data_IF_435066618031
#
_entry.id   IF_435066618031
#
_cell.length_a   1.000
_cell.length_b   1.000
_cell.length_c   1.000
_cell.angle_alpha   90.00
_cell.angle_beta   90.00
_cell.angle_gamma   90.00
#
_symmetry.space_group_name_H-M   'P 1'
#
loop_
_entity.id
_entity.type
_entity.pdbx_description
1 polymer ?
#
# COMPACT_ATOMS: atom_id res chain seq x y z
N UNK A 1 22.56 20.86 123.98
CA UNK A 1 21.38 20.54 122.76
C UNK A 1 22.02 21.81 121.84
N UNK A 2 22.15 21.46 120.50
CA UNK A 2 22.49 20.96 119.48
C UNK A 2 23.83 20.58 118.61
N UNK A 3 23.96 19.76 117.93
CA UNK A 3 24.72 19.61 117.12
C UNK A 3 24.83 19.82 116.05
N UNK A 4 25.86 20.50 115.43
CA UNK A 4 26.16 21.11 113.79
C UNK A 4 25.62 19.82 112.60
N UNK A 5 24.89 20.39 111.84
CA UNK A 5 25.05 19.44 110.54
C UNK A 5 26.40 19.57 109.98
N UNK A 6 27.22 18.32 109.12
CA UNK A 6 27.90 18.68 108.27
C UNK A 6 27.25 18.40 106.94
N UNK A 7 28.31 19.35 106.29
CA UNK A 7 27.91 19.20 105.05
C UNK A 7 28.24 18.07 104.11
N UNK A 8 27.44 17.70 103.38
CA UNK A 8 27.43 16.98 102.37
C UNK A 8 28.33 17.52 100.81
N UNK A 9 28.57 16.58 100.56
CA UNK A 9 29.99 16.62 98.96
C UNK A 9 28.68 16.81 98.27
N UNK A 10 29.52 18.40 97.05
CA UNK A 10 28.52 18.19 95.90
C UNK A 10 28.76 16.73 95.02
N UNK A 11 27.16 16.34 94.48
CA UNK A 11 27.59 15.53 93.43
C UNK A 11 28.12 16.07 92.41
N UNK A 12 28.69 15.29 91.30
CA UNK A 12 29.57 15.61 90.16
C UNK A 12 28.60 16.10 89.22
N UNK A 13 28.49 17.41 88.63
CA UNK A 13 27.49 17.84 88.12
C UNK A 13 28.15 17.54 86.20
N UNK A 14 28.93 16.96 86.08
CA UNK A 14 30.26 16.85 84.72
C UNK A 14 29.73 15.41 84.57
N UNK A 15 29.54 14.83 84.95
CA UNK A 15 28.36 13.35 84.12
C UNK A 15 27.19 13.64 83.51
N UNK A 16 26.28 14.21 84.51
CA UNK A 16 25.30 14.38 83.59
C UNK A 16 25.35 15.12 82.48
N UNK A 17 26.25 16.13 82.32
CA UNK A 17 26.45 17.20 80.95
C UNK A 17 26.92 16.29 79.88
N UNK A 18 27.67 15.69 80.28
CA UNK A 18 28.88 14.57 79.62
C UNK A 18 27.71 13.62 78.40
N UNK A 19 26.48 12.84 79.06
CA UNK A 19 25.26 12.39 78.90
C UNK A 19 24.56 13.26 78.04
N UNK A 20 24.28 14.35 78.26
CA UNK A 20 23.35 15.19 77.94
C UNK A 20 23.62 15.28 76.40
N UNK A 21 25.17 15.57 76.33
CA UNK A 21 25.84 15.93 74.71
C UNK A 21 26.06 14.58 73.86
N UNK A 22 26.12 13.72 74.91
CA UNK A 22 26.05 12.50 73.90
C UNK A 22 24.96 11.71 73.27
N UNK A 23 23.71 11.96 73.57
CA UNK A 23 22.73 11.90 73.42
C UNK A 23 22.43 13.18 72.49
N UNK A 24 22.60 13.99 72.60
CA UNK A 24 22.54 15.30 71.48
C UNK A 24 22.62 15.03 70.08
N UNK A 25 24.28 14.56 69.99
CA UNK A 25 25.12 14.00 69.00
C UNK A 25 24.68 12.73 68.06
N UNK A 26 23.94 11.82 69.35
CA UNK A 26 22.98 10.33 69.07
C UNK A 26 21.91 10.50 67.91
N UNK A 27 21.49 11.64 68.83
CA UNK A 27 20.00 12.42 67.72
C UNK A 27 20.38 13.26 66.41
N UNK A 28 21.75 13.92 66.41
CA UNK A 28 21.49 14.37 65.23
C UNK A 28 22.22 13.57 63.92
N UNK A 29 22.62 12.20 64.93
CA UNK A 29 23.23 11.39 63.72
C UNK A 29 21.64 10.72 63.71
N UNK A 30 21.05 10.26 64.24
CA UNK A 30 19.64 9.18 63.87
C UNK A 30 18.72 10.31 62.85
N UNK A 31 18.62 11.98 63.42
CA UNK A 31 17.88 12.63 62.58
C UNK A 31 18.52 12.43 61.05
N UNK A 32 20.09 12.85 60.73
CA UNK A 32 20.76 12.73 59.48
C UNK A 32 19.92 11.19 59.07
N UNK A 33 20.27 10.19 59.38
CA UNK A 33 19.91 9.02 58.42
C UNK A 33 18.81 8.53 58.39
N UNK A 34 17.57 9.35 59.06
CA UNK A 34 16.03 9.24 58.90
C UNK A 34 15.78 10.22 57.77
N UNK A 35 16.55 11.48 57.66
CA UNK A 35 16.37 12.23 56.36
C UNK A 35 16.87 11.47 55.16
N UNK A 36 17.77 11.22 55.62
CA UNK A 36 18.80 10.25 54.24
C UNK A 36 17.55 8.76 53.85
N UNK A 37 16.72 8.10 54.14
CA UNK A 37 16.01 7.08 53.97
C UNK A 37 14.82 7.74 53.66
N UNK A 38 14.19 8.79 54.36
CA UNK A 38 13.41 9.44 53.68
C UNK A 38 13.35 10.04 52.32
N UNK A 39 14.34 10.68 51.93
CA UNK A 39 15.09 11.12 50.63
C UNK A 39 15.34 9.72 49.77
N UNK A 40 15.38 9.10 49.93
CA UNK A 40 15.88 7.71 49.57
C UNK A 40 14.08 6.65 48.91
N UNK A 41 13.35 6.70 50.01
CA UNK A 41 12.54 6.26 49.64
C UNK A 41 11.35 7.12 48.73
N UNK A 42 11.53 8.37 49.07
CA UNK A 42 10.97 9.68 48.16
C UNK A 42 11.26 9.89 46.73
N UNK A 43 12.38 9.26 46.23
CA UNK A 43 13.33 9.14 45.08
C UNK A 43 13.19 7.83 44.53
N UNK A 44 12.63 6.88 45.17
CA UNK A 44 12.30 5.53 44.71
C UNK A 44 10.70 5.24 44.26
N UNK A 45 10.02 5.83 45.11
CA UNK A 45 8.53 6.20 45.14
C UNK A 45 8.03 7.12 43.69
N UNK A 46 8.97 8.09 43.58
CA UNK A 46 8.91 9.30 42.31
C UNK A 46 9.50 8.08 41.29
N UNK A 47 10.04 7.58 40.87
CA UNK A 47 10.76 6.85 40.08
C UNK A 47 9.47 5.96 39.65
N UNK A 48 8.89 5.26 40.48
CA UNK A 48 8.49 3.71 40.40
C UNK A 48 6.83 4.47 39.39
N UNK A 49 6.58 5.50 40.26
CA UNK A 49 5.03 6.18 39.59
C UNK A 49 5.78 6.67 38.58
N UNK A 50 6.76 7.14 38.18
CA UNK A 50 7.03 7.58 36.86
C UNK A 50 7.13 6.65 35.60
N UNK A 51 7.72 5.19 36.09
CA UNK A 51 7.69 4.21 35.14
C UNK A 51 6.06 3.62 34.84
N UNK A 52 5.61 3.56 36.69
CA UNK A 52 4.28 3.24 35.99
C UNK A 52 3.11 4.46 34.97
N UNK A 53 3.28 5.62 35.23
CA UNK A 53 3.03 6.40 33.73
C UNK A 53 3.40 6.33 32.26
N UNK A 54 4.86 5.95 32.31
CA UNK A 54 5.47 5.54 31.11
C UNK A 54 4.42 4.05 30.16
N UNK A 55 4.38 3.10 31.09
CA UNK A 55 3.72 2.13 30.52
C UNK A 55 2.11 2.41 30.39
N UNK A 56 1.77 3.31 31.06
CA UNK A 56 0.20 3.77 30.98
C UNK A 56 -0.01 4.43 29.90
N UNK A 57 1.02 5.06 29.33
CA UNK A 57 1.33 6.24 27.98
C UNK A 57 1.16 5.53 26.68
N UNK A 58 1.52 3.88 26.99
CA UNK A 58 1.71 3.41 26.08
C UNK A 58 -0.18 2.42 25.43
N UNK A 59 -0.20 2.94 24.14
CA UNK A 59 -1.65 2.34 24.05
C UNK A 59 -1.66 1.19 23.59
N UNK A 60 -0.66 0.07 23.40
CA UNK A 60 -0.55 -1.30 23.06
C UNK A 60 -0.47 -1.95 24.51
N UNK A 61 -1.55 -2.87 24.89
CA UNK A 61 -1.38 -3.75 25.88
C UNK A 61 -0.22 -4.41 26.04
N UNK A 62 -0.01 -4.00 27.77
CA UNK A 62 1.76 -4.69 27.71
C UNK A 62 1.78 -5.50 28.96
N UNK A 63 1.83 -6.37 29.40
CA UNK A 63 1.91 -7.52 30.29
C UNK A 63 3.49 -7.83 30.54
N UNK A 64 3.79 -8.08 31.63
CA UNK A 64 4.59 -8.73 32.35
C UNK A 64 4.26 -10.04 32.99
N UNK A 65 4.85 -11.28 33.32
CA UNK A 65 4.76 -12.40 33.39
C UNK A 65 5.88 -12.80 34.51
N UNK A 66 5.48 -13.77 35.29
CA UNK A 66 6.44 -14.46 36.71
C UNK A 66 7.09 -15.75 35.67
N UNK A 67 8.03 -16.53 36.29
CA UNK A 67 8.19 -17.64 35.91
C UNK A 67 7.23 -18.76 36.54
N UNK A 68 6.07 -18.64 37.20
CA UNK A 68 4.87 -19.20 37.25
C UNK A 68 4.07 -18.81 36.34
N UNK A 69 4.05 -17.58 35.63
CA UNK A 69 3.08 -18.01 34.19
C UNK A 69 2.05 -16.89 35.02
N UNK A 70 2.40 -15.96 36.04
CA UNK A 70 1.63 -15.14 36.45
C UNK A 70 1.46 -13.60 36.31
N UNK A 71 0.60 -13.01 35.75
CA UNK A 71 0.49 -11.48 35.55
C UNK A 71 1.36 -10.40 36.77
N UNK A 72 2.86 -10.20 37.08
CA UNK A 72 3.07 -9.38 38.15
C UNK A 72 3.35 -8.16 37.93
N UNK A 73 2.85 -7.32 35.97
CA UNK A 73 2.42 -5.68 35.66
C UNK A 73 1.41 -6.04 34.80
N UNK A 74 0.70 -5.12 34.53
CA UNK A 74 -0.07 -4.77 33.34
C UNK A 74 -0.23 -3.45 33.08
N UNK A 75 -0.05 -2.47 31.80
CA UNK A 75 -0.51 -1.55 31.34
C UNK A 75 -2.13 -1.39 31.66
N UNK A 76 -2.69 -0.01 31.95
CA UNK A 76 -3.60 -0.11 31.67
C UNK A 76 -4.28 -0.54 30.01
N UNK A 77 -3.95 -0.44 29.18
CA UNK A 77 -4.41 -0.67 28.01
C UNK A 77 -4.56 -2.05 28.10
N UNK A 78 -3.96 -3.02 28.54
CA UNK A 78 -4.22 -4.49 28.74
C UNK A 78 -5.78 -4.83 29.84
N UNK A 79 -5.42 -3.53 30.66
CA UNK A 79 -6.64 -3.83 31.67
C UNK A 79 -8.02 -3.79 30.74
N UNK A 80 -8.52 -2.65 29.73
CA UNK A 80 -9.18 -2.50 28.39
C UNK A 80 -9.22 -3.71 28.19
N UNK A 81 -7.94 -3.83 27.52
CA UNK A 81 -8.48 -5.53 26.44
C UNK A 81 -9.11 -6.37 27.15
N UNK A 82 -8.45 -6.76 28.05
CA UNK A 82 -9.48 -8.27 28.91
C UNK A 82 -10.12 -7.59 29.40
N UNK A 83 -11.07 -6.37 29.54
CA UNK A 83 -12.20 -6.10 30.11
C UNK A 83 -12.45 -6.51 32.00
N UNK A 84 -11.04 -6.22 32.64
CA UNK A 84 -10.75 -6.68 34.15
C UNK A 84 -10.03 -5.77 35.17
N UNK A 85 -10.52 -5.20 35.97
CA UNK A 85 -9.74 -4.34 37.32
C UNK A 85 -8.36 -5.35 37.19
N UNK A 86 -7.13 -3.61 37.35
CA UNK A 86 -5.91 -4.45 37.38
C UNK A 86 -5.65 -5.87 38.69
N UNK A 87 -6.47 -4.99 39.54
CA UNK A 87 -6.57 -5.84 40.97
C UNK A 87 -6.77 -7.00 40.71
N UNK A 88 -8.10 -7.32 39.48
CA UNK A 88 -8.54 -8.80 39.35
C UNK A 88 -7.34 -9.69 38.59
N UNK A 89 -6.68 -9.28 37.83
CA UNK A 89 -5.12 -9.57 36.56
C UNK A 89 -4.21 -9.86 37.37
N UNK A 90 -3.57 -9.34 38.49
CA UNK A 90 -2.35 -9.20 39.02
C UNK A 90 -2.32 -10.61 39.91
N UNK A 91 -1.52 -11.35 39.78
CA UNK A 91 -1.22 -12.51 40.52
C UNK A 91 -2.02 -13.60 39.90
N UNK A 92 -2.99 -13.25 39.07
CA UNK A 92 -3.54 -15.02 38.27
C UNK A 92 -2.82 -15.14 37.07
N UNK A 93 -3.39 -16.18 36.63
CA UNK A 93 -2.62 -16.78 35.04
C UNK A 93 -4.23 -17.03 33.84
N UNK A 94 -3.32 -16.81 32.67
CA UNK A 94 -4.32 -16.80 31.53
C UNK A 94 -5.47 -17.50 31.29
N UNK A 95 -5.00 -18.96 32.39
CA UNK A 95 -5.94 -20.00 31.99
C UNK A 95 -7.00 -19.71 33.02
N UNK A 96 -7.17 -18.95 34.14
CA UNK A 96 -8.52 -18.12 34.71
C UNK A 96 -9.30 -17.21 34.03
N UNK A 97 -9.04 -16.58 32.83
CA UNK A 97 -9.30 -15.96 31.77
C UNK A 97 -9.86 -15.92 30.33
N UNK A 98 -9.05 -17.21 30.04
CA UNK A 98 -9.14 -17.37 28.49
C UNK A 98 -9.49 -19.40 28.41
N UNK A 99 -9.81 -19.74 27.10
CA UNK A 99 -10.11 -20.98 26.75
C UNK A 99 -9.03 -22.29 27.49
N UNK A 100 -9.26 -23.13 27.61
CA UNK A 100 -8.37 -24.01 28.11
C UNK A 100 -7.30 -24.26 27.05
N UNK A 101 -7.57 -24.34 25.89
CA UNK A 101 -6.53 -24.95 24.36
C UNK A 101 -5.69 -23.35 24.66
N UNK A 102 -5.96 -22.17 24.54
CA UNK A 102 -5.33 -21.26 24.64
C UNK A 102 -3.90 -20.95 25.83
N UNK A 103 -4.99 -21.52 26.59
CA UNK A 103 -3.68 -20.99 28.12
C UNK A 103 -2.52 -22.55 27.79
N UNK A 104 -3.09 -23.38 27.29
CA UNK A 104 -2.21 -24.42 27.40
C UNK A 104 -1.04 -24.18 26.43
N UNK A 105 -1.45 -23.71 25.15
CA UNK A 105 -0.84 -23.45 23.94
C UNK A 105 0.62 -22.23 23.89
N UNK A 106 -0.47 -21.24 25.06
CA UNK A 106 0.36 -20.49 25.64
C UNK A 106 1.47 -20.67 26.90
N UNK A 107 1.31 -21.39 27.60
CA UNK A 107 1.92 -22.12 28.74
C UNK A 107 3.23 -22.69 27.63
N UNK A 108 3.24 -23.68 27.24
CA UNK A 108 3.87 -24.45 26.11
C UNK A 108 4.91 -23.79 25.87
N UNK A 109 4.25 -22.23 24.67
CA UNK A 109 4.94 -21.29 24.06
C UNK A 109 5.91 -20.09 25.20
N UNK A 110 5.28 -19.98 26.20
CA UNK A 110 6.06 -19.50 27.16
C UNK A 110 7.45 -20.66 28.10
N UNK A 111 6.98 -21.78 28.37
CA UNK A 111 8.60 -22.35 28.28
C UNK A 111 9.19 -22.68 27.51
N UNK A 112 8.86 -22.97 26.60
CA UNK A 112 9.99 -22.70 25.13
C UNK A 112 10.83 -21.23 25.77
N UNK A 113 10.19 -20.38 25.90
CA UNK A 113 11.00 -18.98 25.70
C UNK A 113 11.90 -18.77 26.57
N UNK A 114 11.65 -19.24 28.13
CA UNK A 114 12.27 -19.44 29.02
C UNK A 114 13.47 -20.10 28.86
N UNK A 115 13.45 -21.53 28.20
CA UNK A 115 14.28 -22.25 28.19
C UNK A 115 14.91 -21.37 27.13
N UNK A 116 14.57 -21.16 26.12
CA UNK A 116 15.85 -20.41 25.15
C UNK A 116 16.52 -19.02 25.08
N UNK A 117 15.70 -18.15 26.38
CA UNK A 117 15.91 -17.28 26.43
C UNK A 117 15.56 -16.04 24.75
N UNK A 118 14.56 -16.67 23.78
CA UNK A 118 14.45 -15.83 22.81
C UNK A 118 13.11 -15.06 22.99
N UNK A 119 12.76 -14.65 22.03
CA UNK A 119 11.24 -13.70 21.72
C UNK A 119 10.68 -14.98 20.72
N UNK A 120 9.06 -14.45 20.66
CA UNK A 120 8.00 -15.23 19.79
C UNK A 120 7.18 -13.99 19.62
N UNK A 121 6.69 -14.63 18.18
CA UNK A 121 6.11 -12.90 17.61
C UNK A 121 4.33 -13.95 17.13
N UNK A 122 2.91 -13.90 17.58
CA UNK A 122 2.24 -14.36 16.74
C UNK A 122 0.95 -14.19 16.73
N UNK A 123 0.40 -14.56 15.33
CA UNK A 123 -1.07 -13.53 15.23
C UNK A 123 -1.69 -14.80 15.64
N UNK A 124 -2.70 -13.75 16.90
CA UNK A 124 -3.90 -15.03 17.27
C UNK A 124 -5.27 -14.49 17.24
N UNK A 125 -6.54 -14.48 17.23
CA UNK A 125 -7.94 -14.31 17.42
C UNK A 125 -8.48 -13.86 18.38
N UNK A 126 -8.86 -12.77 19.00
CA UNK A 126 -9.30 -12.75 20.73
C UNK A 126 -10.40 -12.26 19.97
N UNK A 127 -11.72 -13.19 20.51
CA UNK A 127 -13.08 -12.74 20.60
C UNK A 127 -13.17 -12.03 21.97
N UNK A 128 -13.69 -10.73 22.10
CA UNK A 128 -14.19 -9.69 23.10
C UNK A 128 -15.12 -10.11 23.75
N UNK A 129 -16.16 -9.84 24.97
CA UNK A 129 -17.23 -10.38 25.82
C UNK A 129 -18.21 -9.80 24.55
N UNK A 130 -18.18 -8.93 24.27
CA UNK A 130 -19.15 -8.63 23.01
C UNK A 130 -19.33 -8.96 21.74
N UNK A 131 -18.41 -10.36 21.83
CA UNK A 131 -18.64 -10.68 20.45
C UNK A 131 -17.69 -10.42 19.51
N UNK A 132 -16.93 -9.47 19.13
CA UNK A 132 -16.09 -8.53 18.39
C UNK A 132 -14.93 -9.79 18.28
N UNK A 133 -14.22 -10.23 17.03
CA UNK A 133 -12.91 -10.82 16.97
C UNK A 133 -12.26 -9.80 16.47
N UNK A 134 -11.27 -9.65 17.52
CA UNK A 134 -9.66 -8.86 17.05
C UNK A 134 -9.15 -9.95 16.55
N UNK A 135 -7.88 -9.43 15.73
CA UNK A 135 -7.05 -9.92 15.30
C UNK A 135 -5.62 -9.41 15.79
N UNK A 136 -4.79 -10.19 16.79
CA UNK A 136 -3.94 -9.52 17.60
C UNK A 136 -2.28 -10.33 17.13
N UNK A 137 -1.61 -9.22 17.04
CA UNK A 137 -0.17 -9.55 17.27
C UNK A 137 0.65 -9.36 18.31
N UNK A 138 0.85 -10.67 19.07
CA UNK A 138 1.53 -10.58 20.25
C UNK A 138 2.68 -11.28 20.34
N UNK A 139 3.58 -9.94 20.70
CA UNK A 139 5.05 -10.23 21.05
C UNK A 139 5.34 -10.54 22.15
N UNK A 140 5.92 -11.86 22.36
CA UNK A 140 6.60 -11.70 24.13
C UNK A 140 8.16 -12.27 23.96
N UNK A 141 9.12 -11.65 24.86
CA UNK A 141 10.19 -11.96 24.76
C UNK A 141 10.49 -12.39 26.48
N UNK A 142 11.31 -13.33 26.74
CA UNK A 142 11.92 -13.59 27.91
C UNK A 142 12.77 -12.74 28.15
N UNK A 143 12.96 -12.31 29.17
CA UNK A 143 14.09 -11.30 30.25
C UNK A 143 14.25 -12.11 31.33
N UNK A 144 15.60 -11.58 31.62
CA UNK A 144 15.97 -11.71 33.48
C UNK A 144 15.83 -10.41 34.72
N UNK A 145 14.99 -10.87 35.58
CA UNK A 145 15.19 -10.10 36.43
C UNK A 145 16.22 -9.91 37.41
N UNK A 146 15.85 -8.69 38.23
CA UNK A 146 16.86 -8.48 39.37
C UNK A 146 17.42 -9.81 40.16
N UNK A 147 16.39 -10.87 40.18
CA UNK A 147 16.61 -11.85 41.08
C UNK A 147 17.41 -13.09 40.10
N UNK A 148 18.11 -12.80 38.86
CA UNK A 148 18.23 -13.83 38.17
C UNK A 148 17.00 -14.92 37.70
N UNK A 149 15.76 -14.72 37.84
CA UNK A 149 14.86 -15.51 37.51
C UNK A 149 14.16 -14.94 36.11
N UNK A 150 13.45 -15.98 35.11
CA UNK A 150 12.67 -15.79 34.02
C UNK A 150 11.81 -14.93 34.03
N UNK A 151 11.56 -14.10 33.45
CA UNK A 151 10.33 -13.07 33.54
C UNK A 151 10.03 -12.75 32.17
N UNK A 152 8.75 -12.86 31.68
CA UNK A 152 7.94 -12.76 30.46
C UNK A 152 7.27 -11.24 29.81
N UNK A 153 7.72 -10.23 28.98
CA UNK A 153 7.37 -9.39 28.66
C UNK A 153 6.63 -9.57 27.55
N UNK A 154 5.27 -9.08 27.64
CA UNK A 154 4.66 -9.16 25.92
C UNK A 154 3.93 -7.70 26.12
N UNK A 155 3.94 -7.48 24.84
CA UNK A 155 3.12 -6.56 23.79
C UNK A 155 2.09 -7.11 23.10
N UNK A 156 0.98 -6.37 23.13
CA UNK A 156 -0.17 -6.84 22.07
C UNK A 156 -0.64 -5.86 21.45
N UNK A 157 -0.28 -6.39 19.91
CA UNK A 157 -1.03 -4.96 18.63
C UNK A 157 -2.17 -5.15 18.01
N UNK A 158 -3.18 -4.72 18.23
CA UNK A 158 -4.65 -5.11 17.27
C UNK A 158 -3.98 -4.57 15.45
N UNK A 159 -3.99 -5.71 14.81
CA UNK A 159 -3.62 -5.63 13.12
C UNK A 159 -4.99 -5.80 12.43
N UNK A 160 -6.39 -6.12 13.41
CA UNK A 160 -7.36 -6.06 12.61
C UNK A 160 -8.00 -4.98 11.22
N UNK A 161 -8.02 -4.10 11.46
CA UNK A 161 -8.32 -2.73 10.63
C UNK A 161 -6.93 -3.12 9.51
N UNK A 162 -5.68 -3.31 9.96
CA UNK A 162 -4.94 -3.01 8.92
C UNK A 162 -4.55 -4.39 8.03
N UNK A 163 -5.42 -5.65 8.57
CA UNK A 163 -5.10 -6.60 7.47
C UNK A 163 -6.44 -6.56 6.72
N UNK A 164 -7.70 -6.10 7.29
CA UNK A 164 -8.94 -5.84 6.20
C UNK A 164 -8.84 -4.85 5.23
N UNK A 165 -7.94 -3.69 5.63
CA UNK A 165 -7.42 -2.76 4.89
C UNK A 165 -6.42 -3.47 3.66
N UNK A 166 -5.58 -3.79 4.11
CA UNK A 166 -4.55 -5.00 3.29
C UNK A 166 -5.63 -5.83 2.03
N UNK A 167 -6.62 -6.58 2.77
CA UNK A 167 -6.94 -7.86 1.82
C UNK A 167 -7.95 -7.06 0.81
N UNK A 168 -8.71 -5.55 1.34
CA UNK A 168 -9.51 -5.22 0.56
C UNK A 168 -8.53 -4.65 -0.25
N UNK A 169 -7.52 -3.71 -0.51
CA UNK A 169 -6.45 -3.75 -1.57
C UNK A 169 -5.91 -4.71 -2.38
N UNK A 170 -6.09 -5.78 -1.72
CA UNK A 170 -5.62 -7.50 -2.52
C UNK A 170 -6.40 -7.76 -3.60
N UNK A 171 -7.72 -7.88 -2.67
CA UNK A 171 -9.24 -7.63 -4.03
C UNK A 171 -9.19 -6.45 -4.98
N UNK A 172 -9.38 -5.78 -4.38
CA UNK A 172 -9.21 -4.63 -5.69
C UNK A 172 -7.98 -4.68 -6.84
N UNK A 173 -6.80 -4.65 -6.46
CA UNK A 173 -6.02 -5.11 -7.27
C UNK A 173 -6.49 -5.92 -8.68
N UNK A 174 -6.53 -7.45 -7.62
CA UNK A 174 -6.71 -8.91 -8.73
C UNK A 174 -8.07 -8.31 -9.44
N UNK A 175 -9.16 -7.85 -8.95
CA UNK A 175 -9.98 -7.21 -9.66
C UNK A 175 -10.06 -5.80 -11.03
N UNK A 176 -9.37 -4.85 -10.75
CA UNK A 176 -8.77 -4.37 -11.90
C UNK A 176 -7.85 -4.92 -13.03
N UNK A 177 -6.77 -6.04 -12.47
CA UNK A 177 -5.89 -6.68 -13.30
C UNK A 177 -6.81 -7.78 -14.40
N UNK A 178 -8.42 -8.30 -13.63
CA UNK A 178 -8.52 -8.89 -14.40
C UNK A 178 -9.78 -8.34 -15.64
N UNK A 179 -10.02 -6.76 -14.94
CA UNK A 179 -11.03 -5.87 -16.45
C UNK A 179 -9.88 -5.88 -17.47
N UNK A 180 -8.17 -5.28 -17.20
CA UNK A 180 -7.35 -5.12 -17.59
C UNK A 180 -7.73 -6.09 -18.87
N UNK A 181 -7.45 -7.80 -18.81
CA UNK A 181 -7.25 -8.43 -19.20
C UNK A 181 -8.22 -8.55 -20.17
N UNK A 182 -9.36 -8.27 -19.37
CA UNK A 182 -10.81 -9.03 -20.41
C UNK A 182 -11.06 -7.69 -21.39
N UNK A 183 -10.27 -6.33 -21.02
CA UNK A 183 -10.41 -5.21 -22.19
C UNK A 183 -9.25 -5.27 -23.47
N UNK A 184 -7.74 -6.10 -22.53
CA UNK A 184 -7.40 -6.24 -23.70
C UNK A 184 -7.91 -7.60 -24.70
N UNK A 185 -8.16 -8.57 -24.23
CA UNK A 185 -8.89 -9.64 -25.40
C UNK A 185 -10.24 -9.40 -26.11
N UNK A 186 -10.96 -8.32 -25.70
CA UNK A 186 -12.16 -8.06 -26.52
C UNK A 186 -10.86 -6.90 -27.55
N UNK A 187 -10.31 -6.16 -27.17
CA UNK A 187 -9.14 -5.42 -28.26
C UNK A 187 -8.74 -6.34 -28.97
N UNK A 188 -8.24 -7.57 -29.06
CA UNK A 188 -7.57 -8.17 -29.67
C UNK A 188 -8.58 -9.40 -30.46
N UNK A 189 -9.32 -9.42 -30.16
CA UNK A 189 -10.43 -10.46 -30.92
C UNK A 189 -11.25 -9.19 -31.97
N UNK A 190 -11.15 -8.32 -31.88
CA UNK A 190 -11.64 -6.78 -32.70
C UNK A 190 -10.68 -7.10 -34.08
N UNK A 191 -11.10 -7.94 -34.97
CA UNK A 191 -10.81 -7.94 -36.31
C UNK A 191 -10.69 -6.70 -37.04
N UNK A 192 -9.23 -6.11 -37.04
CA UNK A 192 -8.59 -5.10 -37.87
C UNK A 192 -9.51 -4.82 -38.92
N UNK A 193 -9.82 -5.48 -39.99
CA UNK A 193 -10.48 -5.55 -41.21
C UNK A 193 -12.07 -5.25 -40.95
N UNK A 194 -13.00 -5.83 -39.57
CA UNK A 194 -13.79 -5.25 -39.21
C UNK A 194 -13.92 -4.14 -38.48
N UNK A 195 -13.06 -3.38 -37.46
CA UNK A 195 -12.85 -2.00 -36.94
C UNK A 195 -13.18 -1.00 -38.05
N UNK A 196 -11.82 -1.62 -38.99
CA UNK A 196 -11.85 -0.70 -40.55
C UNK A 196 -12.90 -0.31 -41.54
N UNK A 197 -13.55 -1.71 -41.49
CA UNK A 197 -14.67 -1.72 -42.25
C UNK A 197 -16.27 -0.68 -41.31
N UNK A 198 -16.12 -0.97 -40.86
CA UNK A 198 -17.00 -0.48 -39.30
C UNK A 198 -17.04 1.10 -39.13
N UNK A 199 -16.14 1.60 -39.34
CA UNK A 199 -14.77 2.88 -39.60
C UNK A 199 -15.16 3.52 -40.80
N UNK A 200 -15.42 3.05 -41.86
CA UNK A 200 -15.61 3.59 -42.88
C UNK A 200 -16.70 4.23 -43.08
N UNK A 201 -17.09 3.25 -42.69
CA UNK A 201 -18.79 3.22 -43.19
C UNK A 201 -19.91 4.10 -42.24
N UNK A 202 -19.38 4.39 -40.92
CA UNK A 202 -19.60 5.66 -40.39
C UNK A 202 -19.43 6.76 -40.58
N UNK A 203 -18.08 7.09 -41.29
CA UNK A 203 -17.63 8.19 -41.43
C UNK A 203 -17.92 8.51 -42.67
N UNK A 204 -18.36 7.60 -43.78
CA UNK A 204 -19.44 8.23 -45.21
C UNK A 204 -20.80 8.63 -44.51
N UNK A 205 -21.34 8.05 -43.83
CA UNK A 205 -22.65 8.73 -43.30
C UNK A 205 -22.37 9.95 -42.83
N UNK A 206 -21.64 10.29 -41.85
CA UNK A 206 -21.61 11.27 -40.74
C UNK A 206 -21.28 11.94 -41.81
N UNK A 207 -20.20 11.92 -43.07
CA UNK A 207 -19.90 13.22 -43.83
C UNK A 207 -20.59 13.43 -45.19
N UNK A 208 -21.59 12.26 -45.30
CA UNK A 208 -22.71 12.64 -46.24
C UNK A 208 -21.99 12.51 -47.67
N UNK A 209 -20.88 11.93 -47.53
CA UNK A 209 -19.99 11.71 -49.31
C UNK A 209 -20.15 10.36 -50.07
N UNK A 210 -19.77 10.31 -51.22
CA UNK A 210 -20.39 9.17 -51.78
C UNK A 210 -18.66 8.11 -51.35
N UNK A 211 -17.72 8.54 -50.82
CA UNK A 211 -16.88 7.74 -50.65
C UNK A 211 -15.61 7.85 -49.57
N UNK A 212 -15.48 6.63 -48.49
CA UNK A 212 -14.56 7.04 -47.72
C UNK A 212 -13.18 5.43 -47.70
N UNK A 213 -12.12 5.74 -47.82
CA UNK A 213 -10.87 4.98 -47.89
C UNK A 213 -9.84 5.07 -47.07
N UNK A 214 -9.88 3.78 -46.74
CA UNK A 214 -8.42 3.56 -45.56
C UNK A 214 -7.91 2.87 -46.33
N UNK A 215 -6.37 3.84 -46.66
CA UNK A 215 -5.05 2.87 -47.36
C UNK A 215 -4.39 2.98 -46.21
N UNK A 216 -3.48 1.59 -47.08
CA UNK A 216 -1.85 1.70 -45.79
C UNK A 216 -0.53 1.41 -47.45
N UNK A 217 0.42 2.47 -46.87
CA UNK A 217 1.80 2.28 -47.13
C UNK A 217 2.62 1.14 -47.09
N UNK A 218 3.20 0.49 -47.97
CA UNK A 218 4.18 -0.98 -47.55
C UNK A 218 5.70 -0.06 -47.49
N UNK A 219 6.74 -0.52 -47.27
CA UNK A 219 7.89 -0.12 -46.75
C UNK A 219 8.60 -0.02 -48.25
N UNK A 220 8.08 -0.26 -48.98
CA UNK A 220 8.27 0.13 -50.64
C UNK A 220 7.89 1.27 -51.29
N UNK A 221 6.82 1.92 -50.28
CA UNK A 221 5.95 3.17 -50.58
C UNK A 221 4.98 3.22 -51.67
N UNK A 222 4.71 1.87 -51.90
CA UNK A 222 3.31 0.81 -52.61
C UNK A 222 1.99 1.46 -51.50
N UNK A 223 0.81 1.85 -52.27
CA UNK A 223 -0.46 1.52 -51.59
C UNK A 223 -1.12 0.49 -51.69
N UNK A 224 -1.72 -0.06 -50.81
CA UNK A 224 -2.64 -1.36 -50.41
C UNK A 224 -3.86 -0.19 -49.83
N UNK A 225 -5.46 -0.38 -50.65
CA UNK A 225 -6.50 -0.40 -49.73
C UNK A 225 -6.84 -1.51 -48.57
N UNK A 226 -7.17 -1.19 -47.53
CA UNK A 226 -7.48 -1.96 -46.25
C UNK A 226 -8.81 -1.58 -45.72
N UNK A 227 -9.47 -0.74 -46.14
CA UNK A 227 -11.13 -0.50 -45.76
C UNK A 227 -11.08 0.32 -46.96
N UNK A 228 -12.45 0.01 -47.54
CA UNK A 228 -13.38 1.13 -48.18
C UNK A 228 -15.11 0.94 -47.83
N UNK A 229 -15.58 2.05 -47.63
CA UNK A 229 -17.30 2.56 -48.22
C UNK A 229 -17.53 3.34 -49.06
N UNK A 230 -18.20 2.65 -49.81
CA UNK A 230 -18.73 3.53 -51.30
C UNK A 230 -19.90 3.59 -51.53
N UNK A 231 -20.75 4.39 -52.04
CA UNK A 231 -22.20 4.53 -52.63
C UNK A 231 -22.61 3.97 -53.84
N UNK A 232 -23.77 3.59 -53.94
CA UNK A 232 -24.57 3.17 -55.03
C UNK A 232 -24.26 3.55 -56.58
N UNK A 233 -23.47 3.54 -57.47
CA UNK A 233 -22.78 3.37 -59.10
C UNK A 233 -22.11 3.79 -58.52
N UNK A 234 -20.83 4.03 -57.83
CA UNK A 234 -19.56 3.91 -57.74
C UNK A 234 -18.76 2.85 -57.57
N UNK A 235 -18.00 2.70 -58.93
CA UNK A 235 -16.55 1.22 -58.77
C UNK A 235 -16.04 1.33 -57.51
N UNK A 236 -16.51 0.30 -57.21
CA UNK A 236 -15.49 -0.27 -55.28
C UNK A 236 -13.64 -0.09 -56.23
N UNK A 237 -12.76 0.61 -55.19
CA UNK A 237 -11.43 0.28 -54.98
C UNK A 237 -11.05 -1.20 -54.32
N UNK A 238 -11.54 -1.47 -53.53
CA UNK A 238 -11.43 -2.91 -53.07
C UNK A 238 -11.63 -3.89 -53.92
N UNK A 239 -12.86 -3.61 -54.57
CA UNK A 239 -13.00 -4.77 -55.68
C UNK A 239 -12.30 -4.10 -57.27
N UNK A 240 -11.29 -3.65 -57.22
CA UNK A 240 -10.64 -3.26 -58.77
C UNK A 240 -9.10 -4.21 -58.27
N UNK A 241 -8.63 -4.85 -57.32
CA UNK A 241 -7.52 -5.78 -57.09
C UNK A 241 -8.19 -7.16 -57.97
N UNK A 242 -9.24 -7.50 -58.25
CA UNK A 242 -9.79 -8.73 -58.53
C UNK A 242 -10.48 -8.69 -59.80
N UNK A 243 -9.57 -8.68 -61.03
CA UNK A 243 -9.77 -8.65 -62.28
C UNK A 243 -10.47 -8.36 -63.13
N UNK A 244 -11.49 -7.08 -62.74
CA UNK A 244 -12.19 -6.11 -63.60
C UNK A 244 -12.34 -5.05 -64.71
N UNK A 245 -11.85 -5.56 -66.08
CA UNK A 245 -11.14 -4.66 -66.86
C UNK A 245 -12.09 -3.57 -67.57
N UNK A 246 -13.35 -3.34 -66.92
CA UNK A 246 -14.20 -2.46 -66.96
C UNK A 246 -14.09 -1.03 -67.14
N UNK A 247 -13.24 -0.82 -65.70
CA UNK A 247 -12.99 0.86 -64.92
C UNK A 247 -11.92 1.10 -65.99
N UNK A 248 -11.20 0.82 -66.71
CA UNK A 248 -9.96 1.17 -67.64
C UNK A 248 -10.07 1.17 -69.38
N UNK A 249 -11.30 1.39 -69.53
CA UNK A 249 -12.12 0.99 -70.76
C UNK A 249 -12.57 2.36 -71.06
N UNK A 250 -12.94 3.54 -70.10
CA UNK A 250 -13.28 4.36 -70.35
C UNK A 250 -11.99 5.89 -70.14
N UNK A 251 -11.06 5.31 -69.96
CA UNK A 251 -9.52 6.03 -69.28
C UNK A 251 -9.00 5.85 -71.09
N UNK A 252 -9.38 4.90 -71.64
CA UNK A 252 -8.64 5.07 -73.28
C UNK A 252 -8.72 6.42 -73.83
N UNK A 253 -9.38 7.12 -73.48
CA UNK A 253 -10.27 8.24 -74.79
C UNK A 253 -9.04 9.23 -73.98
N UNK A 254 -8.89 10.08 -72.91
CA UNK A 254 -7.69 11.10 -72.51
C UNK A 254 -6.63 10.91 -71.98
N UNK A 255 -5.56 10.18 -72.22
CA UNK A 255 -4.55 9.44 -71.73
C UNK A 255 -2.85 9.60 -72.50
N UNK A 256 -2.86 10.89 -73.18
CA UNK A 256 -1.33 11.36 -73.51
C UNK A 256 -0.71 12.64 -72.76
N UNK A 257 -1.22 13.01 -71.72
CA UNK A 257 -0.38 13.59 -70.83
C UNK A 257 0.21 13.05 -69.92
N UNK A 258 1.70 13.47 -69.76
CA UNK A 258 2.43 13.22 -68.88
C UNK A 258 2.58 13.41 -67.39
N UNK A 259 2.83 12.54 -66.15
CA UNK A 259 2.20 12.41 -64.96
C UNK A 259 0.85 12.07 -64.34
N UNK A 260 0.55 11.32 -65.15
CA UNK A 260 -0.76 10.34 -65.16
C UNK A 260 -0.49 9.10 -64.41
N UNK A 261 -0.72 9.22 -63.37
CA UNK A 261 -0.54 7.56 -62.82
C UNK A 261 -1.70 6.42 -62.82
N UNK A 262 -2.64 6.90 -63.74
CA UNK A 262 -3.73 6.72 -63.77
C UNK A 262 -3.52 5.37 -65.06
N UNK A 263 -2.64 5.61 -65.84
CA UNK A 263 -2.01 4.75 -66.71
C UNK A 263 -1.16 3.28 -66.00
N UNK A 264 -0.80 3.48 -64.81
CA UNK A 264 -0.33 2.35 -63.75
C UNK A 264 -1.41 1.37 -63.12
N UNK A 265 -2.24 2.11 -63.08
CA UNK A 265 -3.42 0.74 -62.57
C UNK A 265 -4.12 -0.13 -63.99
N UNK A 266 -3.43 -0.21 -64.92
CA UNK A 266 -3.72 -1.18 -65.97
C UNK A 266 -2.90 -2.03 -65.90
N UNK A 267 -1.53 -2.41 -65.21
CA UNK A 267 -0.80 -3.59 -64.59
C UNK A 267 -0.87 -4.42 -64.12
N UNK A 268 -2.28 -4.46 -63.30
CA UNK A 268 -2.48 -5.37 -62.16
C UNK A 268 -1.60 -5.82 -61.22
N UNK A 269 -0.67 -4.69 -61.08
CA UNK A 269 -0.22 -4.81 -59.78
C UNK A 269 -0.50 -2.80 -59.15
N UNK A 270 -1.73 -3.06 -58.39
CA UNK A 270 -1.61 -1.64 -57.30
C UNK A 270 -0.80 -1.60 -56.30
N UNK A 271 0.27 -1.51 -57.08
CA UNK A 271 1.54 -0.94 -56.46
C UNK A 271 2.09 0.40 -56.78
N UNK A 272 0.92 0.88 -57.03
CA UNK A 272 1.29 2.74 -57.66
C UNK A 272 2.59 2.97 -56.53
N UNK A 273 3.82 3.85 -56.67
CA UNK A 273 4.25 4.05 -55.78
C UNK A 273 4.09 5.65 -55.99
N UNK A 274 4.22 5.92 -54.25
CA UNK A 274 3.44 7.22 -54.59
C UNK A 274 5.73 8.14 -54.65
N UNK A 275 5.54 8.49 -55.81
CA UNK A 275 6.78 9.66 -55.54
C UNK A 275 6.93 10.42 -55.04
N UNK A 276 5.72 10.96 -54.70
CA UNK A 276 6.04 12.63 -54.02
C UNK A 276 6.17 12.40 -53.10
N UNK A 277 5.16 11.08 -51.88
CA UNK A 277 5.45 11.71 -50.95
C UNK A 277 6.98 10.80 -50.33
N UNK A 278 7.62 9.21 -51.26
CA UNK A 278 8.52 8.92 -51.28
C UNK A 278 9.61 9.94 -51.35
N UNK A 279 9.72 10.84 -52.12
CA UNK A 279 11.01 11.75 -52.37
C UNK A 279 11.23 12.84 -51.61
N UNK A 280 9.61 13.35 -50.67
CA UNK A 280 9.62 14.24 -49.66
C UNK A 280 9.43 13.70 -48.61
N UNK A 281 9.52 12.18 -48.16
CA UNK A 281 9.56 11.55 -47.36
C UNK A 281 8.45 11.58 -46.73
N UNK A 282 6.91 11.88 -46.45
CA UNK A 282 5.81 12.40 -46.33
C UNK A 282 5.27 13.77 -46.00
N UNK A 283 5.73 14.28 -46.91
CA UNK A 283 5.42 15.81 -47.93
C UNK A 283 5.21 16.59 -46.45
N UNK A 284 4.17 17.32 -46.63
CA UNK A 284 3.65 18.35 -45.48
C UNK A 284 3.19 17.87 -44.47
N UNK A 285 2.60 16.08 -44.68
CA UNK A 285 2.31 15.17 -43.13
C UNK A 285 3.21 14.98 -42.08
N UNK A 286 4.58 15.13 -42.45
CA UNK A 286 5.74 14.49 -41.84
C UNK A 286 6.09 16.30 -40.74
N UNK A 287 5.83 17.41 -41.51
CA UNK A 287 5.44 18.43 -40.48
C UNK A 287 4.47 18.54 -39.40
N UNK A 288 3.69 17.73 -39.64
CA UNK A 288 2.18 17.39 -38.69
C UNK A 288 0.84 18.14 -38.89
N UNK A 289 1.26 18.31 -40.27
CA UNK A 289 -0.86 18.72 -41.13
C UNK A 289 -1.51 17.44 -41.03
N UNK A 290 -2.44 16.92 -41.09
CA UNK A 290 -3.04 16.14 -40.44
C UNK A 290 -4.25 15.62 -41.96
N UNK A 291 -4.40 16.90 -42.51
CA UNK A 291 -5.67 16.64 -43.75
C UNK A 291 -5.06 17.45 -44.75
N UNK A 292 -5.45 16.94 -45.87
CA UNK A 292 -5.47 18.04 -47.36
C UNK A 292 -6.46 17.91 -48.24
N UNK A 293 -7.77 19.16 -48.17
CA UNK A 293 -8.98 19.59 -48.42
C UNK A 293 -8.70 19.83 -50.41
N UNK A 294 -9.34 19.49 -51.47
CA UNK A 294 -9.31 19.98 -52.65
C UNK A 294 -10.87 20.46 -53.00
N UNK A 295 -11.31 21.48 -52.60
CA UNK A 295 -13.02 22.21 -52.92
C UNK A 295 -13.01 21.44 -54.12
N UNK A 296 -12.17 21.83 -55.68
CA UNK A 296 -12.96 22.02 -56.99
C UNK A 296 -11.82 21.20 -57.94
N UNK A 297 -11.65 19.86 -57.61
CA UNK A 297 -11.08 19.27 -58.45
C UNK A 297 -10.51 19.71 -60.03
N UNK A 298 -11.53 20.86 -60.83
CA UNK A 298 -11.47 21.54 -62.26
C UNK A 298 -10.75 22.79 -61.76
N UNK A 299 -10.42 23.11 -60.50
CA UNK A 299 -9.98 24.49 -60.70
C UNK A 299 -8.51 24.24 -60.11
N UNK A 300 -8.19 22.88 -59.32
CA UNK A 300 -7.27 22.29 -58.84
C UNK A 300 -6.33 22.86 -59.49
N UNK A 301 -5.93 22.68 -60.53
CA UNK A 301 -4.80 22.36 -62.07
C UNK A 301 -4.49 21.14 -62.12
N UNK A 302 -5.18 20.30 -61.75
CA UNK A 302 -4.38 19.46 -61.65
C UNK A 302 -4.84 18.14 -63.42
N UNK A 303 -3.38 17.72 -63.85
CA UNK A 303 -3.52 17.10 -65.32
C UNK A 303 -4.55 16.57 -65.92
N UNK A 304 -5.08 16.79 -66.63
CA UNK A 304 -6.73 16.66 -67.36
C UNK A 304 -6.92 15.00 -67.28
N UNK A 305 -5.82 14.44 -67.40
CA UNK A 305 -6.09 12.87 -67.05
C UNK A 305 -7.29 12.54 -65.60
N UNK A 306 -6.68 13.44 -64.43
CA UNK A 306 -7.62 12.84 -63.59
C UNK A 306 -8.66 13.29 -63.68
N UNK A 307 -8.95 14.64 -64.08
CA UNK A 307 -10.40 15.03 -63.97
C UNK A 307 -11.59 14.24 -65.27
N UNK A 308 -10.84 14.29 -66.26
CA UNK A 308 -11.16 13.53 -67.62
C UNK A 308 -12.06 11.76 -67.30
#
# INVERSE_FOLDING_TARGET
>A
TLPTPASAPPLPATSAQNCTAELAATNASLSRDIQTRVAAEQALQSHQAFLGRVLNAITDPIFVKDHQHRWITVNDAFCRLMNQPRVALLGKSEADFLTATQAAESHQLEARLFTTQGEAEIEENFTTDCGETLTLLTKRVAVTNAQAQPTLVGIIRDITERQQLREDLRQTAVRSQALLRAVERVRETLDLDAIFSATTRELQQVLACDRVVIYRFRPDWSVVFVAESVGAGWKSLLGVQSDETEILDDARQNTNAAGCTLKQMRTRQLAVKDTYLQDTQGGTYRLGEQYRQCDDIYTANFPDCYIE
#
